data_IF_494801786459
#
_entry.id   IF_494801786459
#
_cell.length_a   1.000
_cell.length_b   1.000
_cell.length_c   1.000
_cell.angle_alpha   90.00
_cell.angle_beta   90.00
_cell.angle_gamma   90.00
#
_symmetry.space_group_name_H-M   'P 1'
#
loop_
_entity.id
_entity.type
_entity.pdbx_description
1 polymer ?
#
# COMPACT_ATOMS: atom_id res chain seq x y z
N UNK A 1 1.02 -16.62 -3.98
CA UNK A 1 -0.09 -15.75 -5.27
C UNK A 1 -0.41 -14.40 -4.00
N UNK A 2 -1.09 -14.68 -3.18
CA UNK A 2 -1.50 -13.34 -2.37
C UNK A 2 -0.38 -12.41 -1.92
N UNK A 3 0.66 -12.76 -1.67
CA UNK A 3 1.18 -11.71 -1.06
C UNK A 3 2.20 -10.34 -2.48
N UNK A 4 2.42 -11.51 -3.42
CA UNK A 4 2.28 -10.71 -4.96
C UNK A 4 1.25 -9.78 -5.25
N UNK A 5 0.12 -10.20 -5.08
CA UNK A 5 -0.83 -8.91 -5.26
C UNK A 5 -1.30 -8.05 -4.68
N UNK A 6 -0.84 -8.60 -3.06
CA UNK A 6 -0.78 -7.06 -1.93
C UNK A 6 0.49 -6.43 -2.32
N UNK A 7 1.81 -6.60 -2.92
CA UNK A 7 2.59 -5.99 -3.25
C UNK A 7 1.93 -4.72 -4.67
N UNK A 8 1.57 -5.29 -5.31
CA UNK A 8 0.82 -4.95 -6.68
C UNK A 8 -0.06 -3.95 -6.16
N UNK A 9 -1.25 -3.76 -5.25
CA UNK A 9 -1.87 -3.57 -4.81
C UNK A 9 -1.25 -2.00 -4.14
N UNK A 10 -0.60 -1.98 -3.22
CA UNK A 10 0.39 -1.12 -2.38
C UNK A 10 1.07 0.05 -3.34
N UNK A 11 1.48 -0.77 -4.18
CA UNK A 11 2.11 -0.30 -5.35
C UNK A 11 1.41 0.96 -6.06
N UNK A 12 0.57 0.00 -6.41
CA UNK A 12 -0.81 1.26 -7.45
C UNK A 12 -1.50 2.46 -6.43
N UNK A 13 -1.77 1.67 -4.73
CA UNK A 13 -1.99 2.83 -3.91
C UNK A 13 -0.84 4.00 -4.10
N UNK A 14 0.30 3.80 -3.74
CA UNK A 14 1.40 4.33 -3.46
C UNK A 14 1.52 5.50 -4.91
N UNK A 15 1.22 5.25 -6.15
CA UNK A 15 1.09 5.91 -7.27
C UNK A 15 -0.07 6.41 -7.47
N UNK A 16 -1.04 6.35 -7.19
CA UNK A 16 -1.97 7.29 -7.00
C UNK A 16 -2.45 8.31 -6.10
N UNK A 17 -1.46 8.32 -4.81
CA UNK A 17 -1.35 8.93 -3.77
C UNK A 17 -0.19 10.00 -3.94
N UNK A 18 1.31 9.54 -4.51
CA UNK A 18 1.65 10.26 -5.75
C UNK A 18 1.35 11.62 -5.97
N UNK A 19 0.29 10.88 -7.25
CA UNK A 19 -0.41 11.64 -8.32
C UNK A 19 -1.31 12.33 -7.50
N UNK A 20 -1.75 11.97 -6.90
CA UNK A 20 -2.65 13.33 -6.35
C UNK A 20 -2.25 14.48 -5.38
N UNK A 21 -0.89 13.64 -4.52
CA UNK A 21 0.11 14.80 -3.51
C UNK A 21 0.35 15.87 -4.56
N UNK A 22 0.87 15.53 -5.59
CA UNK A 22 1.09 16.06 -6.94
C UNK A 22 0.06 17.50 -7.05
N UNK A 23 -0.82 16.72 -7.45
CA UNK A 23 -1.75 17.67 -8.15
C UNK A 23 -1.87 18.81 -6.95
N UNK A 24 -2.29 18.39 -5.37
CA UNK A 24 -2.38 19.12 -4.71
C UNK A 24 -1.70 20.12 -4.51
N UNK A 25 -0.12 19.58 -4.50
CA UNK A 25 1.01 21.09 -4.43
C UNK A 25 1.13 21.93 -6.17
N UNK A 26 0.54 21.54 -7.04
CA UNK A 26 0.47 22.45 -7.74
C UNK A 26 -0.58 23.29 -7.66
N UNK A 27 -1.86 22.71 -6.76
CA UNK A 27 -2.78 23.63 -6.61
C UNK A 27 -2.69 24.59 -5.62
N UNK A 28 -1.96 24.50 -4.26
CA UNK A 28 -1.32 24.72 -3.65
C UNK A 28 -0.25 26.00 -3.94
N UNK A 29 0.00 25.60 -5.15
CA UNK A 29 1.06 26.87 -5.24
C UNK A 29 -0.05 27.73 -6.35
N UNK A 30 -0.42 27.61 -6.95
CA UNK A 30 -1.40 28.53 -8.04
C UNK A 30 -2.17 29.49 -6.65
N UNK A 31 -2.51 29.00 -5.62
CA UNK A 31 -3.62 29.11 -4.60
C UNK A 31 -2.62 30.56 -4.21
N UNK A 32 -1.52 30.16 -3.54
CA UNK A 32 -0.76 30.81 -2.96
C UNK A 32 -0.12 32.25 -4.05
N UNK A 33 0.21 32.01 -4.98
CA UNK A 33 0.37 33.23 -6.13
C UNK A 33 -0.54 33.72 -6.24
N UNK A 34 -1.84 33.49 -6.48
CA UNK A 34 -3.48 34.04 -6.06
C UNK A 34 -3.46 34.93 -4.92
N UNK A 35 -3.04 34.70 -3.95
CA UNK A 35 -3.11 34.61 -2.48
C UNK A 35 -2.14 36.16 -2.20
N UNK A 36 -1.27 36.07 -3.17
CA UNK A 36 -0.26 37.14 -2.99
C UNK A 36 -0.32 38.30 -3.94
N UNK A 37 -0.52 37.79 -4.96
CA UNK A 37 -1.26 38.72 -5.99
C UNK A 37 -2.28 39.65 -5.36
N UNK A 38 -3.39 38.84 -5.08
CA UNK A 38 -4.32 39.42 -4.20
C UNK A 38 -3.95 40.56 -2.65
N UNK A 39 -3.33 39.93 -2.11
CA UNK A 39 -2.58 41.04 -1.00
C UNK A 39 -1.98 42.33 -1.64
N UNK A 40 -0.96 41.68 -2.44
CA UNK A 40 -0.38 43.15 -3.54
C UNK A 40 -1.12 44.02 -3.54
N UNK A 41 -1.87 43.76 -4.27
CA UNK A 41 -3.11 44.39 -4.96
C UNK A 41 -4.24 45.13 -3.81
N UNK A 42 -4.54 44.02 -2.66
CA UNK A 42 -4.96 45.00 -1.45
C UNK A 42 -4.21 46.18 -0.68
N UNK A 43 -3.00 45.50 -0.74
CA UNK A 43 -1.96 46.54 -0.06
C UNK A 43 -1.71 47.83 -0.82
N UNK A 44 -1.96 47.83 -2.06
CA UNK A 44 -1.87 49.01 -3.34
C UNK A 44 -2.31 50.41 -3.17
N UNK A 45 -1.41 51.54 -3.55
CA UNK A 45 -2.10 52.69 -3.37
C UNK A 45 -3.51 52.76 -4.28
N UNK A 46 -4.15 51.79 -4.91
CA UNK A 46 -4.88 52.07 -5.89
C UNK A 46 -6.02 51.62 -5.00
N UNK A 47 -5.62 50.48 -4.73
CA UNK A 47 -7.03 49.90 -3.28
C UNK A 47 -7.52 50.68 -1.95
N UNK A 48 -5.83 51.16 -1.37
CA UNK A 48 -6.06 51.83 0.25
C UNK A 48 -6.50 53.17 -0.20
N UNK A 49 -6.48 53.95 -1.36
CA UNK A 49 -6.23 55.51 -1.70
C UNK A 49 -6.83 55.57 -2.69
N UNK A 50 -6.74 55.26 -3.87
CA UNK A 50 -7.49 55.80 -5.39
C UNK A 50 -9.13 55.14 -5.31
N UNK A 51 -9.07 53.79 -5.06
CA UNK A 51 -10.68 53.50 -4.79
C UNK A 51 -11.63 54.23 -3.85
N UNK A 52 -11.14 54.68 -3.00
CA UNK A 52 -11.95 55.42 -1.40
C UNK A 52 -12.54 56.44 -1.93
N UNK A 53 -11.27 57.24 -2.44
CA UNK A 53 -11.42 58.38 -3.01
C UNK A 53 -12.42 58.62 -4.06
N UNK A 54 -12.40 57.75 -4.81
CA UNK A 54 -13.01 57.60 -6.19
C UNK A 54 -14.78 57.88 -5.68
N UNK A 55 -14.90 56.30 -4.57
CA UNK A 55 -15.93 55.83 -3.92
C UNK A 55 -16.85 57.53 -3.38
N UNK A 56 -16.12 57.80 -2.56
CA UNK A 56 -16.22 59.33 -1.58
C UNK A 56 -16.78 59.93 -2.87
N UNK A 57 -16.05 60.53 -3.88
CA UNK A 57 -16.06 61.34 -5.08
C UNK A 57 -17.42 60.66 -5.97
N UNK A 58 -17.62 59.82 -6.06
CA UNK A 58 -18.53 59.21 -7.16
C UNK A 58 -20.15 59.77 -6.35
N UNK A 59 -20.36 60.10 -5.42
CA UNK A 59 -21.51 60.44 -4.49
C UNK A 59 -21.60 62.34 -4.38
N UNK A 60 -20.78 62.22 -5.20
CA UNK A 60 -20.85 64.59 -5.09
C UNK A 60 -21.71 64.61 -5.95
N UNK A 61 -22.63 65.45 -6.30
CA UNK A 61 -23.71 65.79 -6.95
C UNK A 61 -23.22 66.45 -8.24
N UNK A 62 -23.69 66.10 -9.85
CA UNK A 62 -23.14 66.69 -10.68
C UNK A 62 -22.65 65.98 -11.62
N UNK A 63 -22.08 66.63 -13.20
CA UNK A 63 -21.25 65.69 -13.71
C UNK A 63 -20.23 65.48 -13.34
N UNK A 64 -19.23 65.80 -12.00
CA UNK A 64 -18.42 65.50 -11.25
C UNK A 64 -18.45 64.01 -10.67
N UNK A 65 -19.39 64.27 -10.24
CA UNK A 65 -19.49 62.70 -9.24
C UNK A 65 -20.38 61.63 -10.34
N UNK A 66 -20.70 61.87 -11.71
CA UNK A 66 -20.87 61.09 -12.84
C UNK A 66 -19.74 60.53 -13.26
N UNK A 67 -18.64 61.49 -13.45
CA UNK A 67 -17.56 61.28 -13.78
C UNK A 67 -16.82 60.16 -13.39
N UNK A 68 -16.64 60.90 -12.01
CA UNK A 68 -15.71 59.80 -10.99
C UNK A 68 -16.38 58.64 -10.69
N UNK A 69 -17.62 58.02 -10.95
CA UNK A 69 -18.33 56.86 -10.72
C UNK A 69 -18.28 56.14 -12.24
N UNK A 70 -17.74 56.78 -13.39
CA UNK A 70 -17.63 56.43 -14.39
C UNK A 70 -15.56 55.66 -14.28
N UNK A 71 -14.78 56.64 -13.84
CA UNK A 71 -14.14 56.10 -13.55
C UNK A 71 -13.75 55.04 -12.75
N UNK A 72 -14.61 54.93 -11.56
CA UNK A 72 -14.85 53.60 -10.46
C UNK A 72 -15.36 52.42 -11.13
N UNK A 73 -16.18 52.77 -12.33
CA UNK A 73 -16.51 51.31 -12.94
C UNK A 73 -15.69 50.91 -13.91
N UNK A 74 -14.30 51.81 -14.18
CA UNK A 74 -13.63 51.08 -14.70
C UNK A 74 -12.84 50.51 -14.30
N UNK A 75 -12.55 50.98 -12.88
CA UNK A 75 -11.35 50.63 -12.20
C UNK A 75 -12.10 48.90 -11.32
N UNK A 76 -13.47 48.72 -11.41
CA UNK A 76 -13.86 47.50 -11.25
C UNK A 76 -13.91 46.74 -12.10
N UNK A 77 -14.05 47.10 -13.67
CA UNK A 77 -13.69 45.99 -14.59
C UNK A 77 -12.25 45.73 -14.93
N UNK A 78 -11.08 46.47 -14.53
CA UNK A 78 -10.06 45.99 -14.50
C UNK A 78 -9.61 45.19 -13.50
N UNK A 79 -10.41 45.43 -12.24
CA UNK A 79 -10.15 44.51 -11.21
C UNK A 79 -10.89 42.70 -11.48
N UNK A 80 -12.32 43.13 -12.25
CA UNK A 80 -12.35 41.96 -12.48
C UNK A 80 -12.07 41.03 -13.48
N UNK A 81 -11.82 41.67 -14.30
CA UNK A 81 -10.52 41.02 -15.53
C UNK A 81 -9.11 40.80 -15.18
N UNK A 82 -8.94 41.39 -13.91
CA UNK A 82 -6.84 40.80 -13.19
C UNK A 82 -7.68 40.03 -12.80
N UNK A 83 -8.56 39.55 -11.77
CA UNK A 83 -9.13 38.19 -10.87
C UNK A 83 -9.94 37.37 -11.41
N UNK A 84 -10.22 37.23 -12.86
CA UNK A 84 -11.12 36.24 -13.66
C UNK A 84 -10.85 35.27 -13.63
N UNK A 85 -9.47 34.33 -13.52
CA UNK A 85 -9.24 33.62 -13.08
C UNK A 85 -9.32 32.88 -11.77
N UNK A 86 -10.27 33.78 -10.68
CA UNK A 86 -10.59 32.96 -9.54
C UNK A 86 -12.20 32.14 -9.91
N UNK A 87 -13.09 32.41 -10.62
CA UNK A 87 -14.28 32.11 -11.22
C UNK A 87 -13.93 30.63 -11.40
N UNK A 88 -12.99 29.54 -11.82
CA UNK A 88 -12.51 28.54 -12.19
C UNK A 88 -12.61 28.00 -10.15
N UNK A 89 -12.21 28.37 -9.08
CA UNK A 89 -12.23 28.37 -8.19
C UNK A 89 -13.84 28.50 -7.62
N UNK A 90 -14.88 28.86 -7.88
CA UNK A 90 -15.90 29.30 -7.87
C UNK A 90 -16.44 30.90 -7.14
N UNK A 91 -15.38 31.36 -7.14
CA UNK A 91 -14.89 32.89 -6.69
C UNK A 91 -15.50 34.04 -7.63
N UNK A 92 -16.00 34.62 -7.78
CA UNK A 92 -16.45 35.90 -8.41
C UNK A 92 -15.68 37.10 -7.67
N UNK A 93 -15.42 37.63 -8.52
CA UNK A 93 -14.79 39.33 -8.65
C UNK A 93 -15.75 39.86 -9.44
N UNK A 94 -16.31 41.56 -8.67
CA UNK A 94 -16.86 42.09 -9.85
C UNK A 94 -16.30 43.54 -9.63
N UNK A 95 -16.05 43.71 -8.50
CA UNK A 95 -15.63 44.95 -7.39
C UNK A 95 -14.34 44.95 -6.75
N UNK A 96 -13.93 46.34 -6.31
CA UNK A 96 -12.96 46.39 -5.13
C UNK A 96 -13.74 45.31 -3.83
N UNK A 97 -14.68 45.54 -3.51
CA UNK A 97 -15.34 45.01 -2.55
C UNK A 97 -15.71 43.59 -2.62
N UNK A 98 -15.52 43.11 -3.21
CA UNK A 98 -15.54 41.84 -3.25
C UNK A 98 -14.52 40.56 -2.72
N UNK A 99 -12.81 41.93 -2.81
CA UNK A 99 -12.25 41.14 -2.56
C UNK A 99 -11.18 40.73 -1.53
N UNK A 100 -11.99 41.57 -0.04
CA UNK A 100 -11.29 40.25 1.29
C UNK A 100 -12.29 39.39 1.19
N UNK A 101 -13.47 39.45 0.78
CA UNK A 101 -14.67 38.03 0.62
C UNK A 101 -13.44 36.85 -0.19
N UNK A 102 -13.40 37.40 -1.64
CA UNK A 102 -12.23 36.58 -2.31
C UNK A 102 -10.85 35.71 -1.95
N UNK A 103 -10.26 36.96 -0.99
CA UNK A 103 -8.93 36.26 -0.29
C UNK A 103 -9.33 35.46 1.27
N UNK A 104 -10.19 35.75 1.79
CA UNK A 104 -10.80 34.79 2.69
C UNK A 104 -11.03 33.27 2.25
N UNK A 105 -11.84 33.09 1.22
CA UNK A 105 -12.03 31.80 0.57
C UNK A 105 -10.91 31.51 -0.12
N UNK A 106 -9.92 32.19 -0.67
CA UNK A 106 -8.71 31.29 -0.77
C UNK A 106 -7.66 30.96 0.40
N UNK A 107 -7.80 31.44 1.41
CA UNK A 107 -7.03 31.00 2.61
C UNK A 107 -7.89 29.62 2.83
N UNK A 108 -9.63 29.84 3.01
CA UNK A 108 -9.83 28.37 3.45
C UNK A 108 -9.73 27.52 2.37
N UNK A 109 -9.49 27.81 0.86
CA UNK A 109 -9.18 26.82 -0.16
C UNK A 109 -7.99 25.98 0.46
N UNK A 110 -6.81 27.34 0.23
CA UNK A 110 -5.65 26.64 0.89
C UNK A 110 -5.50 25.77 2.18
N UNK A 111 -6.52 26.16 3.17
CA UNK A 111 -6.65 25.10 4.31
C UNK A 111 -6.91 23.75 4.17
N UNK A 112 -7.46 23.64 3.13
CA UNK A 112 -8.11 21.95 2.74
C UNK A 112 -7.55 21.59 2.01
N UNK A 113 -6.64 22.27 1.02
CA UNK A 113 -5.37 21.93 -0.05
C UNK A 113 -4.53 21.23 0.68
N UNK A 114 -3.64 22.10 1.80
CA UNK A 114 -2.53 21.63 2.79
C UNK A 114 -3.18 20.14 3.70
N UNK A 115 -4.55 20.89 4.33
CA UNK A 115 -5.60 19.30 4.99
C UNK A 115 -5.34 18.10 4.09
N UNK A 116 -5.33 17.64 2.77
CA UNK A 116 -5.39 17.12 1.81
C UNK A 116 -4.04 16.62 1.58
N UNK A 117 -2.93 17.35 1.41
CA UNK A 117 -1.53 16.90 1.43
C UNK A 117 -1.17 16.29 2.65
N UNK A 118 -2.11 16.72 3.91
CA UNK A 118 -1.09 16.01 4.96
C UNK A 118 -1.43 14.86 5.08
N UNK A 119 -3.29 14.51 4.72
CA UNK A 119 -3.88 12.90 4.35
C UNK A 119 -3.16 12.24 3.12
N UNK A 120 -2.76 12.70 2.49
CA UNK A 120 -1.66 11.91 1.07
C UNK A 120 -0.36 11.48 1.82
N UNK A 121 0.54 12.77 2.48
CA UNK A 121 1.76 12.42 3.30
C UNK A 121 1.30 10.88 4.10
N UNK A 122 0.23 10.93 5.20
CA UNK A 122 0.09 9.88 6.38
C UNK A 122 -0.12 8.80 5.44
N UNK A 123 -0.86 8.81 4.16
CA UNK A 123 -1.20 8.01 3.59
C UNK A 123 -0.15 6.76 2.85
N UNK A 124 1.18 7.80 2.45
CA UNK A 124 2.13 7.27 2.10
C UNK A 124 2.89 6.45 3.03
N UNK A 125 3.13 7.46 4.47
CA UNK A 125 3.77 6.66 5.28
C UNK A 125 3.17 5.28 5.99
N UNK A 126 1.86 5.25 5.49
CA UNK A 126 1.22 3.85 6.48
C UNK A 126 1.52 2.81 5.12
N UNK A 127 1.84 3.25 3.52
CA UNK A 127 2.15 2.16 2.38
C UNK A 127 3.45 1.86 2.70
N UNK A 128 4.33 2.74 3.32
CA UNK A 128 5.76 2.24 3.73
C UNK A 128 5.38 1.33 4.83
N UNK A 129 5.28 1.96 5.51
CA UNK A 129 4.87 0.73 6.93
C UNK A 129 4.86 -0.34 6.36
N UNK A 130 3.59 -0.07 5.67
CA UNK A 130 2.70 -1.93 5.20
C UNK A 130 3.61 -2.44 3.99
N UNK A 131 4.23 -1.84 3.04
CA UNK A 131 5.65 -2.80 2.49
C UNK A 131 6.87 -3.30 3.47
N UNK A 132 7.37 -2.61 4.70
CA UNK A 132 8.39 -2.79 5.46
C UNK A 132 7.45 -4.43 5.75
N UNK A 133 6.34 -3.98 6.51
CA UNK A 133 5.72 -5.66 7.26
C UNK A 133 5.50 -6.17 6.34
N UNK A 134 5.29 -6.22 4.67
CA UNK A 134 5.40 -7.44 3.59
C UNK A 134 6.74 -7.62 3.50
N UNK A 135 7.79 -7.25 3.66
CA UNK A 135 9.44 -7.38 3.49
C UNK A 135 9.58 -8.42 4.54
N UNK A 136 9.15 -8.20 5.58
CA UNK A 136 9.51 -8.96 6.83
C UNK A 136 8.81 -10.14 7.22
N UNK A 137 7.63 -10.30 6.67
CA UNK A 137 6.67 -11.01 6.20
C UNK A 137 7.40 -12.42 5.30
N UNK A 138 7.84 -12.04 4.14
CA UNK A 138 8.09 -12.70 2.87
C UNK A 138 9.77 -13.12 3.75
N UNK A 139 10.37 -12.38 4.51
CA UNK A 139 11.47 -12.67 5.46
C UNK A 139 11.65 -13.86 6.38
N UNK A 140 10.17 -13.83 6.91
CA UNK A 140 10.20 -14.73 7.83
C UNK A 140 9.67 -16.57 6.92
N UNK A 141 8.69 -15.71 6.13
CA UNK A 141 8.21 -16.84 5.37
C UNK A 141 9.50 -17.56 4.21
N UNK A 142 10.39 -17.04 4.02
CA UNK A 142 11.34 -17.95 3.20
C UNK A 142 12.54 -18.58 4.42
N UNK A 143 12.69 -18.06 5.85
CA UNK A 143 13.35 -18.47 6.61
C UNK A 143 13.03 -19.47 7.26
N UNK A 144 11.31 -19.65 7.25
CA UNK A 144 10.61 -20.58 7.74
C UNK A 144 10.49 -21.78 6.35
N UNK A 145 10.37 -21.31 5.48
CA UNK A 145 10.92 -22.43 4.22
C UNK A 145 12.19 -23.11 4.46
N UNK A 146 13.15 -22.47 4.62
CA UNK A 146 14.89 -23.17 4.81
C UNK A 146 14.10 -23.80 5.77
N UNK A 147 14.18 -23.83 6.99
CA UNK A 147 14.16 -24.94 7.91
C UNK A 147 13.06 -25.78 7.82
N UNK A 148 11.76 -25.36 7.33
CA UNK A 148 11.13 -26.74 6.54
C UNK A 148 11.79 -27.75 5.69
N UNK A 149 12.80 -27.29 5.06
CA UNK A 149 13.35 -27.74 3.72
C UNK A 149 14.23 -28.66 4.57
N UNK A 150 14.88 -28.30 5.55
CA UNK A 150 16.11 -28.93 5.98
C UNK A 150 15.56 -29.56 6.94
N UNK A 151 14.53 -29.57 7.59
CA UNK A 151 13.35 -31.06 8.64
C UNK A 151 13.53 -31.58 7.42
N UNK A 152 12.44 -31.75 6.53
CA UNK A 152 12.22 -32.53 5.56
C UNK A 152 13.49 -33.58 5.13
N UNK A 153 14.52 -32.50 4.80
CA UNK A 153 16.15 -33.12 4.31
C UNK A 153 16.07 -34.21 5.19
N UNK A 154 16.31 -33.94 6.79
CA UNK A 154 16.80 -34.54 7.43
C UNK A 154 16.02 -36.09 7.77
N UNK A 155 14.82 -35.35 7.61
CA UNK A 155 13.62 -36.62 7.77
C UNK A 155 13.38 -37.67 6.53
N UNK A 156 13.90 -37.30 5.54
CA UNK A 156 14.42 -38.03 3.85
C UNK A 156 15.64 -39.22 4.63
N UNK A 157 16.65 -38.32 4.98
CA UNK A 157 17.81 -39.00 5.28
C UNK A 157 17.80 -39.98 6.37
N UNK A 158 17.11 -39.91 7.07
CA UNK A 158 16.34 -40.80 8.63
C UNK A 158 15.31 -41.94 7.71
N UNK A 159 14.60 -41.51 6.83
CA UNK A 159 13.85 -42.43 6.19
C UNK A 159 14.71 -43.66 5.28
N UNK A 160 15.56 -43.03 4.84
CA UNK A 160 16.36 -43.57 3.76
C UNK A 160 17.02 -44.76 4.37
N UNK A 161 18.10 -44.27 5.57
CA UNK A 161 18.88 -45.13 6.37
C UNK A 161 17.85 -46.24 7.39
N UNK A 162 16.34 -45.90 7.76
CA UNK A 162 15.54 -46.81 7.79
C UNK A 162 15.68 -47.96 7.39
N UNK A 163 14.96 -47.27 5.88
CA UNK A 163 14.70 -48.14 4.82
C UNK A 163 15.84 -49.02 4.14
N UNK A 164 16.98 -48.61 4.30
CA UNK A 164 18.13 -49.58 4.13
C UNK A 164 18.53 -50.69 5.31
N UNK A 165 18.08 -49.94 6.18
CA UNK A 165 18.36 -50.85 7.57
C UNK A 165 17.32 -52.22 7.46
N UNK A 166 16.15 -51.75 6.88
CA UNK A 166 14.65 -52.36 6.74
C UNK A 166 15.05 -53.55 5.81
N UNK A 167 15.69 -52.97 4.47
CA UNK A 167 16.42 -53.72 3.25
C UNK A 167 17.62 -55.12 3.91
N UNK A 168 18.16 -54.25 4.78
CA UNK A 168 19.42 -55.04 5.38
C UNK A 168 18.41 -56.55 6.64
N UNK A 169 17.28 -56.13 7.40
CA UNK A 169 17.06 -56.80 8.38
C UNK A 169 16.13 -58.05 7.30
N UNK A 170 15.38 -57.51 6.44
CA UNK A 170 14.44 -58.25 5.44
C UNK A 170 15.59 -59.17 5.00
N UNK A 171 16.55 -59.01 4.18
CA UNK A 171 17.64 -59.81 3.75
C UNK A 171 18.10 -60.52 4.61
N UNK A 172 18.23 -60.28 5.95
CA UNK A 172 19.05 -61.55 7.15
C UNK A 172 17.52 -62.33 7.26
N UNK A 173 16.57 -62.06 7.22
CA UNK A 173 15.37 -62.01 7.84
C UNK A 173 14.85 -62.89 6.63
N UNK A 174 14.74 -63.11 5.13
CA UNK A 174 15.34 -63.70 4.13
C UNK A 174 16.08 -64.82 4.44
N UNK A 175 17.66 -64.75 5.03
CA UNK A 175 18.27 -65.78 5.10
C UNK A 175 17.73 -66.67 6.13
N UNK A 176 17.78 -65.91 6.99
CA UNK A 176 16.90 -66.95 8.52
C UNK A 176 15.89 -67.52 8.49
N UNK A 177 15.03 -67.45 7.21
CA UNK A 177 13.90 -67.76 6.33
C UNK A 177 13.91 -69.23 6.20
N UNK A 178 15.15 -68.78 5.31
CA UNK A 178 15.59 -69.88 4.21
C UNK A 178 16.44 -70.97 5.25
N UNK A 179 16.92 -70.83 6.26
CA UNK A 179 17.91 -71.49 7.20
C UNK A 179 16.79 -72.11 8.51
N UNK A 180 15.55 -71.74 8.10
CA UNK A 180 14.81 -71.85 9.41
C UNK A 180 13.53 -72.58 8.30
N UNK A 181 13.36 -72.77 7.36
CA UNK A 181 12.66 -73.60 5.97
C UNK A 181 13.15 -74.81 6.41
N UNK A 182 14.65 -75.12 6.17
CA UNK A 182 15.30 -76.12 6.56
C UNK A 182 14.72 -76.43 8.00
N UNK A 183 14.02 -75.97 8.95
CA UNK A 183 13.78 -76.52 10.70
C UNK A 183 12.28 -75.98 10.94
N UNK A 184 11.48 -75.83 9.87
CA UNK A 184 10.14 -75.47 10.61
C UNK A 184 9.56 -73.75 10.70
N UNK A 185 8.74 -73.67 9.93
CA UNK A 185 7.99 -72.07 10.20
C UNK A 185 8.01 -71.00 10.85
N UNK A 186 8.45 -69.79 10.45
CA UNK A 186 8.54 -68.68 11.33
C UNK A 186 7.76 -67.57 10.24
N UNK A 187 6.52 -67.74 10.27
CA UNK A 187 5.53 -66.40 10.34
C UNK A 187 4.98 -65.53 10.68
N UNK A 188 5.65 -64.39 10.79
CA UNK A 188 5.73 -63.08 11.27
C UNK A 188 6.79 -61.99 11.62
N UNK A 189 6.92 -61.23 11.15
CA UNK A 189 7.37 -59.87 11.68
C UNK A 189 8.00 -58.94 10.72
N UNK A 190 6.64 -58.43 10.06
CA UNK A 190 6.84 -56.97 9.22
C UNK A 190 5.25 -56.32 8.96
N UNK A 191 5.19 -55.61 9.99
CA UNK A 191 4.08 -55.50 10.21
C UNK A 191 3.81 -53.75 9.22
N UNK A 192 2.72 -53.46 8.38
CA UNK A 192 2.77 -52.03 7.06
C UNK A 192 2.54 -51.40 8.43
N UNK A 193 2.24 -51.33 9.45
CA UNK A 193 2.07 -50.42 10.72
C UNK A 193 3.25 -49.48 11.08
N UNK A 194 4.41 -49.89 10.68
CA UNK A 194 5.37 -48.77 11.38
C UNK A 194 6.33 -48.29 9.84
N UNK A 195 5.77 -48.86 8.86
CA UNK A 195 6.05 -47.77 7.45
C UNK A 195 4.79 -46.74 7.69
N UNK A 196 4.10 -47.07 7.98
CA UNK A 196 2.79 -45.61 7.85
C UNK A 196 2.99 -45.00 8.63
N UNK A 197 3.04 -45.27 10.14
CA UNK A 197 3.77 -44.50 10.69
C UNK A 197 5.32 -43.55 10.61
N UNK A 198 5.84 -44.36 9.96
CA UNK A 198 6.88 -42.91 9.06
C UNK A 198 6.58 -42.40 7.96
N UNK A 199 5.60 -42.85 6.92
CA UNK A 199 5.30 -41.76 6.26
C UNK A 199 4.21 -40.73 6.98
N UNK A 200 3.51 -41.15 8.36
CA UNK A 200 2.39 -40.14 8.85
C UNK A 200 3.57 -38.70 8.96
N UNK A 201 4.47 -39.36 10.12
CA UNK A 201 5.38 -38.30 10.27
C UNK A 201 6.42 -37.15 9.77
N UNK A 202 6.44 -37.52 8.22
CA UNK A 202 6.75 -36.79 7.27
C UNK A 202 5.54 -35.84 6.65
N UNK A 203 4.53 -35.98 6.33
CA UNK A 203 3.68 -34.68 6.63
C UNK A 203 3.51 -33.70 7.30
N UNK A 204 4.20 -32.46 7.20
CA UNK A 204 4.25 -31.68 7.79
C UNK A 204 3.79 -30.21 7.37
N UNK A 205 2.60 -30.10 7.93
CA UNK A 205 2.15 -29.04 7.85
C UNK A 205 2.10 -27.66 9.31
N UNK A 206 2.91 -26.52 8.32
CA UNK A 206 3.39 -25.48 9.69
C UNK A 206 2.71 -23.74 9.13
N UNK A 207 1.89 -23.47 9.83
CA UNK A 207 1.79 -22.09 10.52
C UNK A 207 2.51 -21.16 9.93
N UNK A 208 3.31 -20.81 8.74
CA UNK A 208 4.24 -19.88 8.55
C UNK A 208 4.01 -17.89 9.63
N UNK A 209 2.80 -18.29 10.09
CA UNK A 209 2.90 -16.86 10.72
C UNK A 209 1.21 -15.71 9.93
N UNK A 210 1.19 -14.51 10.51
CA UNK A 210 0.04 -14.23 9.99
C UNK A 210 1.18 -12.53 9.34
N UNK A 211 -0.16 -12.32 8.17
CA UNK A 211 0.50 -10.77 8.05
C UNK A 211 -0.72 -10.28 7.85
N UNK A 212 -0.30 -8.65 8.40
CA UNK A 212 -1.42 -8.20 8.53
C UNK A 212 -1.84 -7.14 7.15
N UNK A 213 -2.78 -6.85 6.69
CA UNK A 213 -3.32 -5.48 6.26
C UNK A 213 -3.55 -4.16 7.09
N UNK A 214 -3.58 -3.13 6.04
CA UNK A 214 -2.97 -1.83 5.99
C UNK A 214 -5.01 -1.86 7.15
N UNK A 215 -6.00 -2.68 6.89
CA UNK A 215 -7.21 -2.47 7.49
C UNK A 215 -7.14 -3.26 8.69
N UNK A 216 -6.02 -3.69 8.79
CA UNK A 216 -6.27 -4.38 10.59
C UNK A 216 -6.86 -6.22 10.35
N UNK A 217 -6.70 -6.20 9.01
CA UNK A 217 -7.00 -7.96 9.01
C UNK A 217 -6.42 -8.87 8.52
N UNK A 218 -6.03 -9.84 9.63
CA UNK A 218 -5.28 -11.00 9.74
C UNK A 218 -5.52 -12.06 8.60
N UNK A 219 -4.51 -12.40 8.32
CA UNK A 219 -4.66 -13.71 7.24
C UNK A 219 -3.40 -14.22 7.75
N UNK A 220 -3.64 -15.53 7.58
CA UNK A 220 -2.97 -16.92 7.73
C UNK A 220 -2.59 -16.95 6.57
N UNK A 221 -0.86 -17.37 6.62
CA UNK A 221 0.05 -18.13 5.40
C UNK A 221 0.50 -19.40 5.71
N UNK A 222 0.04 -20.33 5.44
CA UNK A 222 0.41 -21.47 5.30
C UNK A 222 1.42 -21.49 4.01
N UNK A 223 2.49 -22.17 4.89
CA UNK A 223 3.49 -22.94 3.78
C UNK A 223 3.67 -24.11 4.02
N UNK A 224 3.41 -24.94 2.41
CA UNK A 224 3.31 -26.57 2.61
C UNK A 224 2.47 -26.78 1.72
N UNK A 225 2.47 -27.40 0.37
CA UNK A 225 1.73 -28.04 -0.31
C UNK A 225 1.06 -29.80 0.78
N UNK A 226 0.72 -30.42 0.81
CA UNK A 226 0.44 -31.49 1.57
C UNK A 226 1.20 -33.02 0.22
N UNK A 227 2.46 -33.00 0.64
CA UNK A 227 3.34 -33.91 0.08
C UNK A 227 2.51 -35.46 0.09
N UNK A 228 2.40 -35.95 -0.53
CA UNK A 228 1.53 -37.44 -0.35
C UNK A 228 2.39 -38.69 -1.27
N UNK A 229 4.07 -38.26 -2.10
CA UNK A 229 4.51 -39.34 -2.25
C UNK A 229 6.13 -38.49 -2.42
N UNK A 230 7.03 -39.19 -2.55
CA UNK A 230 8.60 -39.09 -2.72
C UNK A 230 8.47 -38.36 -4.32
N UNK A 231 7.24 -38.39 -5.16
CA UNK A 231 7.50 -37.82 -6.31
C UNK A 231 7.28 -36.58 -6.28
N UNK A 232 6.22 -35.89 -5.43
CA UNK A 232 5.91 -34.73 -4.85
C UNK A 232 7.17 -33.65 -4.41
N UNK A 233 7.68 -34.27 -3.66
CA UNK A 233 8.84 -33.78 -3.16
C UNK A 233 10.07 -33.50 -3.53
N UNK A 234 9.97 -34.36 -5.20
CA UNK A 234 11.09 -33.98 -6.15
C UNK A 234 10.38 -32.72 -7.30
N UNK A 235 9.40 -32.49 -7.49
CA UNK A 235 8.87 -32.01 -8.20
C UNK A 235 8.45 -30.53 -7.50
N UNK A 236 8.67 -30.50 -6.01
CA UNK A 236 8.51 -29.17 -5.20
C UNK A 236 9.14 -27.93 -5.95
N UNK A 237 8.77 -26.96 -6.64
CA UNK A 237 10.07 -25.91 -6.83
C UNK A 237 9.48 -24.93 -5.42
N UNK A 238 10.96 -25.21 -5.27
CA UNK A 238 11.17 -24.58 -4.07
C UNK A 238 11.80 -22.68 -3.97
N UNK A 239 11.50 -22.30 -5.54
CA UNK A 239 11.71 -21.01 -5.77
C UNK A 239 10.28 -20.48 -5.96
N UNK A 240 9.28 -21.02 -6.00
CA UNK A 240 7.98 -20.48 -6.34
C UNK A 240 7.63 -20.35 -4.80
N UNK A 241 6.70 -19.72 -4.13
CA UNK A 241 6.26 -19.80 -2.87
C UNK A 241 4.74 -19.77 -3.53
N UNK A 242 4.48 -20.75 -3.36
CA UNK A 242 2.21 -20.99 -3.50
C UNK A 242 2.36 -20.78 -2.26
N UNK A 243 1.63 -19.92 -1.63
CA UNK A 243 0.47 -19.62 -0.49
C UNK A 243 -0.75 -20.22 -0.87
N UNK A 244 -1.23 -21.25 -0.72
CA UNK A 244 -3.10 -21.85 -0.58
C UNK A 244 -3.56 -21.29 0.45
N UNK A 245 -4.67 -20.93 0.46
CA UNK A 245 -6.14 -20.93 1.68
C UNK A 245 -6.26 -22.29 2.04
#
# INVERSE_FOLDING_TARGET
>A
MRLKEQKAKLAEQKTQLESTLASLNEQKSQLETIQSALSDFMNSDIYTKTIPSLKEGANAPGEAGQTLKAQLEQVDKQIATQFSGLSALGITVNTADDLPAAASAIAQTLIQVNTGIEQCQSGLDQIAQGETALLDAYDNLNSQAALSSISIGQQSAQLATAAASLDSSKKELEKSKDDALDKSNLNAVLTIDSLSQLLVAQNFDMPAGYVNDSNGTQYIVQVGDEIKSIDDFSKADWNEQTCRN
#
